data_IF_280387169461
#
_entry.id   IF_280387169461
#
_cell.length_a   1.000
_cell.length_b   1.000
_cell.length_c   1.000
_cell.angle_alpha   90.00
_cell.angle_beta   90.00
_cell.angle_gamma   90.00
#
_symmetry.space_group_name_H-M   'P 1'
#
loop_
_entity.id
_entity.type
_entity.pdbx_description
1 polymer ?
#
# COMPACT_ATOMS: atom_id res chain seq x y z
N UNK A 1 11.59 -28.34 -19.89
CA UNK A 1 11.37 -26.93 -20.88
C UNK A 1 10.08 -26.72 -20.36
N UNK A 2 10.29 -25.33 -19.61
CA UNK A 2 8.58 -24.83 -19.80
C UNK A 2 8.12 -24.08 -21.01
N UNK A 3 7.03 -25.27 -21.73
CA UNK A 3 6.64 -24.32 -22.91
C UNK A 3 5.32 -23.20 -22.67
N UNK A 4 6.14 -22.12 -22.99
CA UNK A 4 5.29 -20.54 -22.09
C UNK A 4 4.70 -20.33 -23.75
N UNK A 5 4.02 -20.98 -24.60
CA UNK A 5 3.56 -21.19 -25.42
C UNK A 5 2.12 -21.25 -25.43
N UNK A 6 1.26 -20.69 -24.64
CA UNK A 6 -0.09 -20.12 -24.52
C UNK A 6 -0.48 -19.36 -24.95
N UNK A 7 -1.26 -19.40 -25.93
CA UNK A 7 -1.94 -17.83 -26.30
C UNK A 7 -3.09 -17.75 -25.30
N UNK A 8 -2.76 -16.94 -24.73
CA UNK A 8 -3.74 -16.07 -23.42
C UNK A 8 -4.19 -14.68 -23.74
N UNK A 9 -4.96 -14.71 -24.97
CA UNK A 9 -5.86 -13.87 -25.38
C UNK A 9 -7.02 -13.22 -24.62
N UNK A 10 -6.98 -13.33 -23.24
CA UNK A 10 -8.77 -12.80 -22.56
C UNK A 10 -8.01 -11.80 -21.86
N UNK A 11 -8.53 -10.32 -21.76
CA UNK A 11 -8.96 -9.32 -20.64
C UNK A 11 -9.13 -9.45 -19.44
N UNK A 12 -9.33 -10.83 -18.74
CA UNK A 12 -9.66 -11.49 -17.91
C UNK A 12 -9.08 -12.10 -16.74
N UNK A 13 -7.50 -11.99 -16.93
CA UNK A 13 -6.90 -12.55 -16.05
C UNK A 13 -6.20 -12.04 -15.12
N UNK A 14 -6.87 -12.25 -13.55
CA UNK A 14 -6.20 -12.35 -12.37
C UNK A 14 -5.05 -12.71 -12.39
N UNK A 15 -4.46 -12.10 -11.64
CA UNK A 15 -2.98 -12.26 -11.14
C UNK A 15 -2.59 -11.96 -9.62
N UNK A 16 -2.55 -13.51 -8.95
CA UNK A 16 -2.32 -13.37 -7.49
C UNK A 16 -0.86 -13.64 -7.09
N UNK A 17 -0.44 -12.58 -6.58
CA UNK A 17 0.66 -12.77 -6.07
C UNK A 17 0.75 -12.86 -4.52
N UNK A 18 1.70 -13.15 -3.93
CA UNK A 18 2.10 -13.55 -2.09
C UNK A 18 2.62 -12.04 -2.07
N UNK A 19 2.53 -11.72 -1.24
CA UNK A 19 3.21 -9.84 -1.36
C UNK A 19 4.04 -9.94 0.17
N UNK A 20 3.68 -11.22 1.18
CA UNK A 20 4.48 -12.06 1.98
C UNK A 20 3.94 -10.96 3.15
N UNK A 21 5.10 -11.38 4.59
CA UNK A 21 4.43 -10.91 5.35
C UNK A 21 4.44 -9.38 6.42
N UNK A 22 3.85 -9.09 7.05
CA UNK A 22 4.14 -7.10 7.43
C UNK A 22 4.45 -7.30 8.70
N UNK A 23 5.22 -6.35 9.33
CA UNK A 23 5.58 -6.18 10.73
C UNK A 23 4.86 -4.05 11.40
N UNK A 24 4.53 -4.43 12.51
CA UNK A 24 4.01 -3.17 13.18
C UNK A 24 5.00 -3.04 14.08
N UNK A 25 6.28 -3.62 13.85
CA UNK A 25 7.53 -3.29 15.04
C UNK A 25 8.03 -2.26 14.29
N UNK A 26 8.14 -0.74 15.32
CA UNK A 26 9.04 -0.10 14.72
C UNK A 26 10.33 0.04 14.22
N UNK A 27 11.31 -1.48 14.75
CA UNK A 27 12.42 -1.41 13.81
C UNK A 27 12.62 -2.00 13.18
N UNK A 28 11.46 -2.88 12.55
CA UNK A 28 11.61 -3.05 11.24
C UNK A 28 10.93 -2.04 10.20
N UNK A 29 10.01 -1.16 10.61
CA UNK A 29 9.60 0.02 9.85
C UNK A 29 11.01 1.54 9.97
N UNK A 30 12.47 1.10 10.33
CA UNK A 30 13.28 2.14 10.95
C UNK A 30 12.22 3.15 11.29
N UNK A 31 11.84 3.23 12.45
CA UNK A 31 10.57 4.74 12.79
C UNK A 31 11.40 5.07 14.48
N UNK A 32 11.46 5.88 14.73
CA UNK A 32 12.16 6.60 16.01
C UNK A 32 11.02 6.61 17.07
N UNK A 33 10.37 5.06 17.28
CA UNK A 33 9.25 4.64 18.14
C UNK A 33 9.55 3.59 19.32
N UNK A 34 9.27 3.64 20.61
CA UNK A 34 9.69 2.14 21.53
C UNK A 34 8.18 1.23 21.26
N UNK A 35 7.39 1.59 21.01
CA UNK A 35 6.03 1.49 20.76
C UNK A 35 5.35 1.26 19.27
N UNK A 36 4.75 0.31 18.82
CA UNK A 36 3.74 0.10 17.36
C UNK A 36 3.21 1.41 17.51
N UNK A 37 3.22 2.09 16.09
CA UNK A 37 2.43 3.43 15.78
C UNK A 37 0.87 3.00 15.10
N UNK A 38 0.24 2.71 16.13
CA UNK A 38 -1.36 2.61 15.51
C UNK A 38 -1.75 3.51 16.36
N UNK A 39 -2.73 4.10 15.33
CA UNK A 39 -3.74 5.45 15.28
C UNK A 39 -2.74 6.83 16.36
N UNK A 40 -1.67 6.86 16.11
CA UNK A 40 -0.68 7.27 16.93
C UNK A 40 -0.92 9.18 15.95
N UNK A 41 -0.66 9.98 17.06
CA UNK A 41 -0.92 11.44 16.33
C UNK A 41 0.56 11.88 16.40
N UNK A 42 0.56 12.76 14.96
CA UNK A 42 2.10 13.13 14.26
C UNK A 42 1.21 15.15 14.08
N UNK A 43 2.61 15.73 14.57
CA UNK A 43 2.09 16.98 13.92
C UNK A 43 3.10 17.14 13.10
N UNK A 44 2.84 17.79 12.02
CA UNK A 44 3.99 18.23 10.84
C UNK A 44 3.55 19.49 10.66
N UNK A 45 4.26 20.39 9.47
CA UNK A 45 3.95 22.21 9.81
C UNK A 45 2.40 22.66 9.51
N UNK A 46 1.60 22.71 10.98
CA UNK A 46 0.92 22.87 10.94
C UNK A 46 -0.77 22.36 11.05
N UNK A 47 -0.68 20.84 10.36
CA UNK A 47 -1.22 19.90 10.53
C UNK A 47 -1.43 19.26 11.37
N UNK A 48 -2.44 18.55 11.90
CA UNK A 48 -2.07 17.48 12.94
C UNK A 48 -2.86 15.92 12.17
N UNK A 49 -2.49 14.87 11.81
CA UNK A 49 -2.85 13.53 11.22
C UNK A 49 -2.82 12.34 12.76
N UNK A 50 -3.25 11.43 12.97
CA UNK A 50 -3.41 10.11 12.79
C UNK A 50 -2.47 9.16 12.39
N UNK A 51 -1.85 8.85 12.42
CA UNK A 51 -1.02 7.64 11.64
C UNK A 51 -1.14 5.98 12.39
N UNK A 52 -0.89 5.16 11.47
CA UNK A 52 -0.83 3.94 11.41
C UNK A 52 0.20 3.60 10.40
N UNK A 53 1.91 3.15 11.16
CA UNK A 53 2.57 2.46 10.31
C UNK A 53 3.06 1.03 10.75
N UNK A 54 3.29 0.74 9.43
CA UNK A 54 4.10 -0.86 9.45
C UNK A 54 5.04 -0.96 7.88
N UNK A 55 5.63 -2.27 8.62
CA UNK A 55 6.68 -2.73 7.20
C UNK A 55 5.78 -3.59 6.14
N UNK A 56 5.53 -3.33 4.73
CA UNK A 56 4.98 -4.18 3.73
C UNK A 56 5.73 -4.29 2.51
N UNK A 57 7.24 -5.01 2.88
CA UNK A 57 8.18 -5.09 2.08
C UNK A 57 9.23 -3.73 1.99
N UNK A 58 8.26 -2.54 2.30
CA UNK A 58 9.13 -0.96 2.81
C UNK A 58 8.37 -0.42 4.04
N UNK A 59 8.86 0.67 4.36
CA UNK A 59 8.02 1.25 5.05
C UNK A 59 6.38 2.18 4.71
N UNK A 60 5.48 1.47 5.27
CA UNK A 60 4.44 2.49 4.37
C UNK A 60 4.03 3.00 6.17
N UNK A 61 3.05 4.54 5.83
CA UNK A 61 2.68 5.21 7.11
C UNK A 61 1.37 5.45 6.32
N UNK A 62 0.18 4.99 7.23
CA UNK A 62 -1.41 5.38 6.57
C UNK A 62 -1.81 6.42 7.44
N UNK A 63 -2.60 6.75 6.96
CA UNK A 63 -3.43 8.13 7.19
C UNK A 63 -5.04 7.66 6.83
N UNK A 64 -6.05 7.64 7.78
CA UNK A 64 -7.25 7.47 7.30
C UNK A 64 -8.09 8.69 7.49
N UNK A 65 -9.12 8.78 6.55
CA UNK A 65 -9.69 9.97 6.44
C UNK A 65 -10.54 9.83 5.09
N UNK A 66 -11.23 11.09 4.85
CA UNK A 66 -11.91 10.90 3.48
C UNK A 66 -10.77 11.87 3.05
N UNK A 67 -10.92 10.98 1.36
CA UNK A 67 -9.77 11.49 0.11
C UNK A 67 -9.50 12.74 -0.05
N UNK A 68 -11.16 13.45 -0.03
CA UNK A 68 -11.25 15.16 -0.12
C UNK A 68 -10.76 16.23 0.37
N UNK A 69 -10.50 15.70 1.72
CA UNK A 69 -9.66 16.17 2.85
C UNK A 69 -7.95 16.29 3.18
N UNK A 70 -7.36 15.83 2.19
CA UNK A 70 -5.73 15.35 2.11
C UNK A 70 -5.77 15.99 0.49
N UNK A 71 -4.66 16.41 0.23
CA UNK A 71 -3.97 16.45 -0.54
C UNK A 71 -3.03 15.74 -0.82
N UNK A 72 -2.46 14.81 -1.94
CA UNK A 72 -1.70 13.58 -1.98
C UNK A 72 -0.39 14.76 -1.34
N UNK A 73 0.05 15.58 -1.99
CA UNK A 73 0.87 16.11 -1.78
C UNK A 73 1.88 16.34 -0.27
N UNK A 74 0.67 16.42 0.93
CA UNK A 74 0.77 16.51 2.03
C UNK A 74 1.80 15.01 2.55
N UNK A 75 2.10 13.75 1.78
CA UNK A 75 2.82 13.01 2.00
C UNK A 75 3.67 13.82 2.45
N UNK A 76 4.36 14.40 1.77
CA UNK A 76 6.09 15.00 1.54
C UNK A 76 5.87 15.35 3.48
N UNK A 77 5.12 15.87 4.14
CA UNK A 77 5.53 16.22 5.46
C UNK A 77 5.64 14.96 6.34
N UNK A 78 4.76 13.86 6.23
CA UNK A 78 4.87 12.97 6.82
C UNK A 78 6.32 12.15 6.78
N UNK A 79 6.35 11.74 5.32
CA UNK A 79 7.55 11.08 4.51
C UNK A 79 9.10 11.57 5.26
N UNK A 80 9.25 12.76 5.23
CA UNK A 80 10.05 13.86 5.86
C UNK A 80 10.44 14.42 7.40
N UNK A 81 9.43 13.66 8.10
CA UNK A 81 8.63 13.55 9.75
C UNK A 81 10.46 12.89 10.19
N UNK A 82 10.88 13.20 11.65
CA UNK A 82 11.71 13.06 11.98
C UNK A 82 11.58 11.77 12.47
N UNK A 83 9.95 11.27 12.60
CA UNK A 83 9.98 9.66 13.38
C UNK A 83 10.37 8.89 12.13
N UNK A 84 10.44 9.40 10.99
CA UNK A 84 11.14 8.06 10.05
C UNK A 84 12.14 8.57 9.50
N UNK A 85 13.22 8.75 10.29
CA UNK A 85 14.80 8.71 9.60
C UNK A 85 15.01 8.24 8.42
N UNK A 86 14.66 7.36 7.76
CA UNK A 86 14.79 6.69 6.05
C UNK A 86 13.51 6.76 5.58
N UNK A 87 12.74 7.39 6.45
CA UNK A 87 11.75 8.10 5.32
C UNK A 87 10.54 7.14 5.11
N UNK A 88 9.31 7.14 4.68
CA UNK A 88 8.15 6.45 5.05
C UNK A 88 7.30 6.85 3.13
N UNK A 89 6.64 5.96 2.75
CA UNK A 89 5.27 6.09 2.08
C UNK A 89 4.44 6.55 2.91
N UNK A 90 3.41 7.20 2.11
CA UNK A 90 2.45 7.49 2.99
C UNK A 90 0.99 7.51 2.08
N UNK A 91 -0.26 6.75 2.99
CA UNK A 91 -1.17 6.39 1.76
C UNK A 91 -2.16 6.87 3.12
N UNK A 92 -3.40 8.03 2.11
CA UNK A 92 -4.04 8.36 2.45
C UNK A 92 -5.51 7.30 2.27
N UNK A 93 -5.82 7.11 2.83
CA UNK A 93 -6.98 5.78 3.04
C UNK A 93 -8.26 6.25 3.25
N UNK A 94 -9.34 6.12 2.99
CA UNK A 94 -10.98 5.79 3.03
C UNK A 94 -11.26 4.79 3.47
N UNK A 95 -12.11 4.29 4.11
CA UNK A 95 -12.97 3.02 4.32
C UNK A 95 -14.59 3.40 3.80
N UNK A 96 -14.43 2.93 2.68
CA UNK A 96 -16.36 3.06 2.45
C UNK A 96 -16.77 1.94 2.62
N UNK A 97 -16.70 0.95 3.33
CA UNK A 97 -17.18 0.19 4.27
C UNK A 97 -16.28 -1.11 3.99
N UNK A 98 -16.37 -2.21 5.04
CA UNK A 98 -15.89 -3.40 5.36
C UNK A 98 -15.03 -4.41 4.64
N UNK A 99 -15.18 -4.53 3.57
CA UNK A 99 -14.79 -4.92 2.43
C UNK A 99 -14.06 -4.05 0.90
N UNK A 100 -14.29 -1.96 1.36
CA UNK A 100 -14.13 -1.19 0.30
C UNK A 100 -13.12 -0.48 1.13
N UNK A 101 -11.75 -0.34 0.57
CA UNK A 101 -11.49 1.02 1.15
C UNK A 101 -10.81 2.19 -0.65
N UNK A 102 -10.66 3.10 -0.29
CA UNK A 102 -10.03 4.17 -1.52
C UNK A 102 -8.53 4.13 -0.84
N UNK A 103 -7.68 4.49 -1.95
CA UNK A 103 -6.30 4.81 -1.12
C UNK A 103 -5.76 5.95 -2.27
N UNK A 104 -4.90 6.64 -1.65
CA UNK A 104 -4.15 7.56 -2.90
C UNK A 104 -2.69 7.25 -1.91
N UNK A 105 -1.48 7.52 -2.93
CA UNK A 105 -0.40 7.50 -2.22
C UNK A 105 0.55 8.12 -2.57
N UNK A 106 1.39 8.17 -2.01
CA UNK A 106 2.61 9.21 -1.85
C UNK A 106 4.16 8.76 -2.00
N UNK A 107 4.66 7.88 -3.15
CA UNK A 107 5.45 7.30 -2.53
C UNK A 107 7.02 7.70 -2.09
N UNK A 108 7.78 7.13 -1.29
CA UNK A 108 9.19 7.90 -0.67
C UNK A 108 10.20 7.89 -1.85
N UNK A 109 10.14 9.19 -2.30
CA UNK A 109 11.02 9.88 -2.93
C UNK A 109 10.77 9.86 -4.37
N UNK A 110 9.55 9.08 -4.86
CA UNK A 110 8.60 9.97 -6.40
C UNK A 110 7.89 10.42 -6.34
N UNK A 111 6.87 10.74 -5.09
CA UNK A 111 6.22 11.64 -4.94
C UNK A 111 4.40 11.11 -5.21
N UNK A 112 3.38 11.88 -5.72
CA UNK A 112 2.28 10.92 -6.12
C UNK A 112 2.41 10.31 -7.22
N UNK A 113 1.84 9.07 -6.74
CA UNK A 113 1.75 7.90 -8.06
C UNK A 113 0.36 7.24 -7.91
N UNK A 114 -0.03 6.40 -9.34
CA UNK A 114 -1.42 5.93 -9.62
C UNK A 114 -1.53 4.99 -9.19
N UNK A 115 -0.43 4.09 -8.64
CA UNK A 115 -0.83 2.96 -7.69
C UNK A 115 0.23 2.53 -7.07
N UNK A 116 0.55 2.06 -5.88
CA UNK A 116 1.43 1.35 -5.10
C UNK A 116 1.10 0.16 -4.78
N UNK A 117 1.35 -1.34 -5.25
CA UNK A 117 0.63 -2.60 -4.51
C UNK A 117 0.82 -2.94 -3.02
N UNK A 118 2.59 -2.22 -2.78
CA UNK A 118 2.68 -2.54 -1.05
C UNK A 118 2.00 -1.49 -0.27
N UNK A 119 2.03 -0.32 -1.00
CA UNK A 119 0.82 0.63 -0.01
C UNK A 119 -0.68 0.46 -0.15
N UNK A 120 -1.06 -0.31 -0.79
CA UNK A 120 -2.70 -1.10 -1.27
C UNK A 120 -2.25 -1.76 0.33
N UNK A 121 -1.71 -3.06 0.01
CA UNK A 121 -1.61 -3.71 1.21
C UNK A 121 -1.38 -3.21 2.58
N UNK A 122 -0.80 -2.68 2.41
CA UNK A 122 -0.63 -1.78 4.04
C UNK A 122 -1.41 -1.34 4.27
N UNK A 123 -2.48 -0.48 3.66
CA UNK A 123 -3.58 0.36 3.96
C UNK A 123 -4.67 -1.02 4.65
N UNK A 124 -4.98 -2.12 3.94
CA UNK A 124 -5.70 -3.08 4.28
C UNK A 124 -5.30 -3.52 5.48
N UNK A 125 -4.40 -3.84 5.41
CA UNK A 125 -3.21 -4.16 6.61
C UNK A 125 -3.37 -3.31 8.19
N UNK A 126 -3.47 -2.25 7.85
CA UNK A 126 -3.63 -1.14 8.50
C UNK A 126 -5.38 -1.42 9.18
N UNK A 127 -5.79 -1.00 8.11
CA UNK A 127 -7.64 -0.85 8.48
C UNK A 127 -7.71 -2.44 9.26
N UNK A 128 -7.98 -3.09 8.94
CA UNK A 128 -8.09 -4.65 9.86
C UNK A 128 -7.69 -4.67 10.89
N UNK A 129 -6.43 -4.59 11.38
CA UNK A 129 -5.67 -3.98 12.87
C UNK A 129 -6.50 -3.05 13.47
N UNK A 130 -7.05 -1.91 12.73
CA UNK A 130 -7.76 -0.81 13.59
C UNK A 130 -9.29 -1.16 13.65
N UNK A 131 -9.83 -2.85 13.22
CA UNK A 131 -10.83 -3.08 12.90
C UNK A 131 -12.19 -2.06 11.91
N UNK A 132 -11.45 -2.04 10.96
CA UNK A 132 -12.04 -0.40 10.23
C UNK A 132 -12.72 -1.62 8.94
N UNK A 133 -11.93 -2.82 8.25
CA UNK A 133 -12.23 -3.57 7.24
C UNK A 133 -12.10 -5.06 7.73
N UNK A 134 -12.62 -5.64 6.87
CA UNK A 134 -12.38 -7.22 6.81
C UNK A 134 -10.51 -7.64 6.82
N UNK A 135 -10.83 -8.83 6.84
CA UNK A 135 -9.32 -9.47 6.53
C UNK A 135 -9.52 -9.81 4.39
N UNK A 136 -10.58 -9.64 3.87
CA UNK A 136 -10.54 -9.33 1.92
C UNK A 136 -11.40 -8.33 2.31
N UNK A 137 -10.76 -7.39 0.85
CA UNK A 137 -10.74 -5.88 0.81
C UNK A 137 -10.67 -5.82 -0.73
N UNK A 138 -11.50 -5.38 -1.29
CA UNK A 138 -11.40 -4.36 -2.59
C UNK A 138 -10.65 -3.02 -2.58
N UNK A 139 -9.81 -2.65 -3.18
CA UNK A 139 -8.73 -1.02 -3.03
C UNK A 139 -9.01 -0.96 -4.14
N UNK A 140 -9.59 0.38 -4.07
CA UNK A 140 -9.63 1.18 -5.34
C UNK A 140 -8.20 2.38 -5.17
N UNK A 141 -7.57 2.21 -6.43
CA UNK A 141 -6.01 3.44 -6.65
C UNK A 141 -6.71 4.38 -7.73
N UNK A 142 -6.13 5.35 -7.81
CA UNK A 142 -6.10 5.99 -9.39
C UNK A 142 -5.88 5.55 -10.47
N UNK A 143 -4.69 4.26 -10.30
CA UNK A 143 -4.27 3.28 -11.65
C UNK A 143 -5.40 2.50 -11.68
N UNK A 144 -6.44 1.71 -11.09
CA UNK A 144 -7.64 0.59 -11.16
C UNK A 144 -7.86 0.07 -9.65
N UNK A 145 -8.41 -1.00 -10.18
CA UNK A 145 -9.20 -2.11 -8.57
C UNK A 145 -7.77 -3.00 -8.07
N UNK A 146 -7.63 -3.39 -6.91
CA UNK A 146 -6.82 -4.46 -6.46
C UNK A 146 -7.62 -5.35 -5.69
N UNK A 147 -8.15 -6.48 -5.36
CA UNK A 147 -8.00 -7.38 -4.24
C UNK A 147 -7.10 -7.73 -3.89
N UNK A 148 -7.05 -7.65 -2.39
CA UNK A 148 -6.15 -7.70 -1.33
C UNK A 148 -6.84 -8.62 -0.16
N UNK A 149 -6.38 -9.87 -0.11
CA UNK A 149 -6.69 -10.80 1.30
C UNK A 149 -5.30 -11.44 2.18
N UNK A 150 -5.91 -11.12 3.68
CA UNK A 150 -4.76 -11.53 4.56
C UNK A 150 -4.96 -13.12 4.86
N UNK A 151 -4.33 -13.82 4.40
CA UNK A 151 -4.37 -15.29 4.37
C UNK A 151 -3.41 -15.80 6.04
N UNK A 152 -3.27 -16.03 6.81
CA UNK A 152 -2.40 -16.46 7.80
C UNK A 152 -1.50 -15.54 8.26
N UNK A 153 -1.85 -14.53 7.56
CA UNK A 153 -0.39 -13.35 8.44
C UNK A 153 0.32 -13.18 7.21
N UNK A 154 0.45 -13.32 6.02
CA UNK A 154 0.55 -13.11 4.62
C UNK A 154 -0.59 -12.17 4.31
N UNK A 155 -0.02 -11.83 3.33
CA UNK A 155 -1.09 -10.92 2.47
C UNK A 155 -0.75 -11.23 0.43
N UNK A 156 -2.37 -11.90 0.02
CA UNK A 156 -1.85 -11.97 -1.05
C UNK A 156 -3.09 -10.67 -1.78
N UNK A 157 -2.52 -10.41 -3.24
CA UNK A 157 -2.97 -8.80 -3.53
C UNK A 157 -3.35 -10.17 -4.99
N UNK A 158 -4.34 -9.65 -5.76
CA UNK A 158 -4.83 -9.52 -7.09
C UNK A 158 -5.12 -8.75 -7.78
N UNK A 159 -4.37 -8.28 -9.10
CA UNK A 159 -4.97 -7.30 -10.00
C UNK A 159 -4.98 -7.56 -11.29
N UNK A 160 -5.16 -6.91 -11.93
CA UNK A 160 -5.41 -7.33 -13.68
C UNK A 160 -3.61 -7.53 -14.14
N UNK A 161 -3.86 -8.28 -15.43
CA UNK A 161 -2.41 -8.23 -16.02
C UNK A 161 -2.56 -7.95 -17.48
N UNK A 162 -2.20 -7.62 -18.22
CA UNK A 162 -2.22 -7.47 -19.65
C UNK A 162 -0.81 -7.22 -20.46
N UNK A 163 -1.23 -8.16 -21.62
CA UNK A 163 0.10 -7.91 -22.50
C UNK A 163 0.65 -6.84 -23.26
N UNK A 164 1.58 -5.97 -22.28
CA UNK A 164 2.01 -5.30 -23.20
C UNK A 164 3.01 -4.78 -24.59
N UNK A 165 3.62 -5.90 -24.66
CA UNK A 165 4.18 -6.07 -25.97
C UNK A 165 4.90 -7.42 -25.35
N UNK A 166 5.28 -7.91 -27.10
CA UNK A 166 6.12 -9.30 -27.32
C UNK A 166 7.59 -8.73 -28.14
N UNK A 167 8.58 -8.64 -27.43
CA UNK A 167 10.00 -9.12 -27.98
C UNK A 167 11.25 -9.91 -28.08
N UNK A 168 12.18 -9.54 -29.12
CA UNK A 168 12.83 -11.32 -28.86
C UNK A 168 14.09 -10.07 -28.92
N UNK A 169 14.98 -10.40 -28.52
CA UNK A 169 17.30 -9.91 -27.79
C UNK A 169 17.54 -11.34 -28.12
N UNK A 170 18.24 -10.88 -28.92
CA UNK A 170 20.19 -11.74 -29.14
C UNK A 170 21.08 -11.30 -27.46
N UNK A 171 21.54 -12.40 -27.20
CA UNK A 171 22.54 -12.88 -26.31
C UNK A 171 23.24 -13.40 -26.85
N UNK A 172 24.65 -12.39 -26.93
CA UNK A 172 25.48 -12.68 -27.43
C UNK A 172 26.84 -13.28 -26.35
#
# INVERSE_FOLDING_TARGET
>A
SCDWSSDVCSSDLGVTINMGKYSFNPINIPALSSVEIINKKLNTNNKEYYITSLLMGVPHTIVFGKLEDYDVSEGKYIENNCLFPQKTNVNFCEVVDKNVIRVKTWERGAGPTLACGTGSCASVVASNRLGYTEGKVKVQVPGGILNIEIVNGEVLMEGPAENVFKGQFSIN
#
